data_IF_196367561412
#
_entry.id   IF_196367561412
#
_cell.length_a   1.000
_cell.length_b   1.000
_cell.length_c   1.000
_cell.angle_alpha   90.00
_cell.angle_beta   90.00
_cell.angle_gamma   90.00
#
_symmetry.space_group_name_H-M   'P 1'
#
loop_
_entity.id
_entity.type
_entity.pdbx_description
1 polymer ?
#
# COMPACT_ATOMS: atom_id res chain seq x y z
N UNK A 1 18.32 3.93 -4.39
CA UNK A 1 16.61 4.54 -3.92
C UNK A 1 15.70 3.39 -4.88
N UNK A 2 14.82 2.88 -3.90
CA UNK A 2 13.66 1.79 -4.84
C UNK A 2 12.50 2.93 -4.70
N UNK A 3 12.58 2.99 -6.00
CA UNK A 3 10.98 3.67 -5.94
C UNK A 3 10.03 2.55 -6.87
N UNK A 4 8.85 2.71 -6.78
CA UNK A 4 7.71 1.36 -6.85
C UNK A 4 7.23 1.48 -8.65
N UNK A 5 7.14 0.90 -9.07
CA UNK A 5 7.56 0.63 -10.38
C UNK A 5 5.69 0.98 -11.32
N UNK A 6 5.65 1.84 -12.21
CA UNK A 6 4.36 2.24 -12.98
C UNK A 6 4.28 0.27 -13.98
N UNK A 7 3.86 -0.36 -14.18
CA UNK A 7 3.60 -1.44 -15.42
C UNK A 7 2.16 -1.14 -16.25
N UNK A 8 2.43 -0.72 -17.31
CA UNK A 8 2.00 -0.63 -18.54
C UNK A 8 1.18 -1.39 -19.86
N UNK A 9 1.87 -2.64 -19.07
CA UNK A 9 1.35 -3.88 -19.55
C UNK A 9 0.08 -3.91 -19.37
N UNK A 10 -0.53 -4.78 -20.66
CA UNK A 10 -2.05 -4.90 -20.54
C UNK A 10 -2.50 -6.15 -21.12
N UNK A 11 -1.42 -7.08 -20.90
CA UNK A 11 -1.61 -8.61 -20.86
C UNK A 11 -1.31 -9.56 -19.73
N UNK A 12 -2.18 -10.45 -18.72
CA UNK A 12 -1.92 -10.90 -18.12
C UNK A 12 -0.29 -11.19 -17.95
N UNK A 13 -0.21 -12.00 -19.05
CA UNK A 13 1.05 -12.83 -18.35
C UNK A 13 2.32 -12.31 -18.26
N UNK A 14 2.58 -11.10 -18.67
CA UNK A 14 3.87 -10.20 -18.35
C UNK A 14 3.66 -9.44 -17.22
N UNK A 15 2.86 -9.27 -16.98
CA UNK A 15 1.62 -8.60 -15.57
C UNK A 15 2.43 -9.73 -14.24
N UNK A 16 2.09 -11.03 -14.31
CA UNK A 16 2.28 -11.53 -13.43
C UNK A 16 3.78 -11.84 -13.64
N UNK A 17 4.53 -11.99 -14.15
CA UNK A 17 5.72 -12.31 -14.36
C UNK A 17 6.85 -10.85 -13.86
N UNK A 18 6.28 -9.64 -14.15
CA UNK A 18 6.78 -8.18 -13.46
C UNK A 18 6.31 -8.48 -11.78
N UNK A 19 5.55 -8.80 -11.40
CA UNK A 19 4.88 -9.09 -10.13
C UNK A 19 6.00 -10.11 -9.36
N UNK A 20 6.42 -11.18 -9.90
CA UNK A 20 6.91 -12.49 -9.70
C UNK A 20 8.91 -11.58 -8.84
N UNK A 21 9.48 -10.65 -10.21
CA UNK A 21 10.35 -9.90 -10.31
C UNK A 21 10.74 -8.98 -9.31
N UNK A 22 9.73 -7.92 -8.39
CA UNK A 22 9.72 -7.10 -7.41
C UNK A 22 9.51 -8.43 -6.46
N UNK A 23 10.87 -8.55 -6.71
CA UNK A 23 11.76 -9.77 -5.12
C UNK A 23 11.12 -9.03 -3.57
N UNK A 24 9.71 -9.35 -2.84
CA UNK A 24 9.59 -9.09 -1.69
C UNK A 24 10.63 -9.02 -0.69
N UNK A 25 12.01 -9.53 -0.86
CA UNK A 25 13.40 -10.06 -0.29
C UNK A 25 14.28 -8.47 -0.53
N UNK A 26 14.01 -7.80 -1.72
CA UNK A 26 14.68 -6.80 -1.83
C UNK A 26 13.59 -5.29 -1.62
N UNK A 27 12.50 -5.58 -1.18
CA UNK A 27 11.48 -4.63 -1.20
C UNK A 27 11.76 -4.63 0.80
N UNK A 28 11.96 -5.57 1.08
CA UNK A 28 11.96 -5.79 2.74
C UNK A 28 13.32 -5.00 3.77
N UNK A 29 14.16 -5.45 2.88
CA UNK A 29 15.71 -4.76 3.72
C UNK A 29 15.39 -3.30 3.49
N UNK A 30 14.38 -2.73 2.47
CA UNK A 30 14.38 -1.42 2.06
C UNK A 30 13.23 -0.79 3.39
N UNK A 31 12.26 -1.65 2.95
CA UNK A 31 11.58 -0.82 4.27
C UNK A 31 11.62 -1.22 5.63
N UNK A 32 12.67 -1.41 5.72
CA UNK A 32 13.46 -2.51 7.50
C UNK A 32 14.34 -0.67 7.66
N UNK A 33 14.71 -0.32 6.46
CA UNK A 33 15.68 0.68 6.60
C UNK A 33 14.63 1.97 6.98
N UNK A 34 13.81 2.30 6.18
CA UNK A 34 12.61 3.21 6.21
C UNK A 34 12.06 3.35 7.63
N UNK A 35 11.74 2.04 7.80
CA UNK A 35 11.05 1.72 9.18
C UNK A 35 11.69 2.53 10.70
N UNK A 36 12.82 2.13 10.37
CA UNK A 36 14.01 2.28 11.60
C UNK A 36 14.33 3.91 11.36
N UNK A 37 14.53 4.58 10.24
CA UNK A 37 14.38 5.67 10.20
C UNK A 37 13.11 6.81 10.62
N UNK A 38 12.15 6.26 10.41
CA UNK A 38 10.84 6.98 11.21
C UNK A 38 10.84 6.45 12.28
N UNK A 39 11.07 4.98 13.15
CA UNK A 39 11.39 5.21 14.75
C UNK A 39 12.24 6.26 15.33
N UNK A 40 12.99 6.31 14.36
CA UNK A 40 14.52 7.10 15.18
C UNK A 40 14.02 8.54 15.32
N UNK A 41 12.90 9.12 14.18
CA UNK A 41 12.90 10.42 13.94
C UNK A 41 11.38 10.68 15.35
N UNK A 42 10.65 9.87 14.92
CA UNK A 42 9.76 10.43 16.38
C UNK A 42 10.16 10.47 18.00
N UNK A 43 11.46 9.50 17.91
CA UNK A 43 11.70 9.42 19.25
C UNK A 43 12.55 11.22 19.75
N UNK A 44 13.01 11.25 18.44
CA UNK A 44 14.31 12.74 18.58
C UNK A 44 13.74 13.68 17.52
N UNK A 45 12.54 14.18 17.33
CA UNK A 45 12.23 15.64 16.73
C UNK A 45 12.72 16.94 17.04
N UNK A 46 14.04 16.91 16.82
CA UNK A 46 14.87 18.00 16.90
C UNK A 46 16.48 17.94 16.39
N UNK A 47 16.99 16.72 16.07
CA UNK A 47 18.23 16.80 16.12
C UNK A 47 18.97 16.61 14.59
N UNK A 48 19.44 17.79 13.97
CA UNK A 48 20.31 17.59 12.93
C UNK A 48 21.23 16.66 12.41
N UNK A 49 20.34 15.52 11.56
CA UNK A 49 20.98 14.26 11.38
C UNK A 49 21.79 14.29 9.81
N UNK A 50 22.64 15.33 10.13
CA UNK A 50 23.50 15.53 9.24
C UNK A 50 24.23 13.95 8.87
N UNK A 51 24.10 13.28 7.84
CA UNK A 51 24.80 11.95 8.13
C UNK A 51 24.09 10.32 7.66
N UNK A 52 22.90 10.11 8.72
CA UNK A 52 21.99 8.96 8.85
C UNK A 52 21.48 8.73 7.00
N UNK A 53 21.13 9.74 6.46
CA UNK A 53 20.33 9.16 5.17
C UNK A 53 21.30 9.47 3.58
N UNK A 54 22.48 8.77 4.07
CA UNK A 54 23.32 8.60 2.82
C UNK A 54 22.65 7.70 2.22
N UNK A 55 21.75 7.50 1.25
CA UNK A 55 21.40 8.59 -0.11
C UNK A 55 19.99 8.79 -0.46
N UNK A 56 18.92 9.10 0.06
CA UNK A 56 17.67 9.79 0.29
C UNK A 56 16.55 9.30 0.62
N UNK A 57 15.87 8.62 1.07
CA UNK A 57 14.72 7.81 1.46
C UNK A 57 13.53 8.57 1.33
N UNK A 58 13.46 9.63 0.69
CA UNK A 58 12.57 10.85 -0.43
C UNK A 58 12.53 11.53 1.95
N UNK A 59 13.34 11.32 2.59
CA UNK A 59 13.57 12.20 3.97
C UNK A 59 12.40 12.41 4.31
N UNK A 60 11.24 11.81 4.69
CA UNK A 60 10.53 10.99 5.79
C UNK A 60 9.87 12.15 6.65
N UNK A 61 8.69 12.38 6.87
CA UNK A 61 7.44 11.08 7.58
C UNK A 61 6.56 11.42 6.52
N UNK A 62 5.35 10.30 6.16
CA UNK A 62 4.35 10.02 6.20
C UNK A 62 3.87 9.17 7.23
N UNK A 63 3.09 9.78 8.47
CA UNK A 63 2.85 9.29 9.12
C UNK A 63 1.49 10.09 9.85
N UNK A 64 0.11 10.05 9.13
CA UNK A 64 -0.02 11.20 8.54
C UNK A 64 -1.33 12.07 9.82
N UNK A 65 -0.45 11.45 11.48
CA UNK A 65 -0.49 12.82 12.41
C UNK A 65 0.61 12.32 13.84
N UNK A 66 1.27 11.62 13.20
CA UNK A 66 1.80 10.39 14.45
C UNK A 66 2.69 11.43 15.44
N UNK A 67 2.30 12.18 16.59
CA UNK A 67 3.09 12.48 17.60
C UNK A 67 3.57 11.61 18.74
N UNK A 68 4.97 11.91 19.37
CA UNK A 68 4.95 11.32 20.23
C UNK A 68 4.34 10.72 21.57
N UNK A 69 2.71 11.35 21.54
CA UNK A 69 1.84 10.90 22.20
C UNK A 69 1.04 9.99 21.44
N UNK A 70 0.92 9.59 20.25
CA UNK A 70 0.17 8.28 19.81
C UNK A 70 1.47 7.21 19.38
N UNK A 71 2.85 7.42 19.44
CA UNK A 71 3.83 6.26 19.01
C UNK A 71 3.52 5.33 20.08
N UNK A 72 3.24 4.19 20.57
CA UNK A 72 3.55 3.07 21.28
C UNK A 72 4.38 2.06 20.68
N UNK A 73 5.29 2.50 20.48
CA UNK A 73 6.77 1.80 20.27
C UNK A 73 6.51 0.71 19.18
N UNK A 74 5.72 0.26 18.53
CA UNK A 74 6.07 -0.42 17.37
C UNK A 74 5.39 -0.32 16.08
N UNK A 75 6.87 -0.35 15.23
CA UNK A 75 6.13 -0.45 13.75
C UNK A 75 5.72 -1.35 12.92
N UNK A 76 5.27 -1.51 11.87
CA UNK A 76 4.84 -1.93 11.07
C UNK A 76 5.97 -2.89 10.20
N UNK A 77 5.72 -4.36 10.35
CA UNK A 77 6.90 -5.10 9.45
C UNK A 77 6.19 -5.60 8.42
N UNK A 78 7.30 -5.59 7.74
CA UNK A 78 7.01 -6.70 6.29
C UNK A 78 8.03 -7.93 6.15
N UNK A 79 6.97 -8.88 6.67
CA UNK A 79 8.20 -10.24 6.60
C UNK A 79 8.82 -10.62 5.47
N UNK A 80 9.85 -11.22 5.22
CA UNK A 80 10.21 -11.50 3.86
C UNK A 80 9.75 -12.57 4.15
N UNK A 81 9.22 -12.81 2.24
CA UNK A 81 8.18 -13.69 1.65
C UNK A 81 7.22 -13.51 2.03
N UNK A 82 6.56 -12.30 2.32
CA UNK A 82 5.24 -11.54 2.44
C UNK A 82 4.60 -11.13 0.97
N UNK A 83 3.60 -12.15 0.68
CA UNK A 83 2.72 -12.01 -0.46
C UNK A 83 1.87 -10.33 -0.53
N UNK A 84 1.53 -10.25 -2.30
CA UNK A 84 1.07 -8.80 -2.02
C UNK A 84 -0.09 -8.81 -2.15
N UNK A 85 -0.78 -7.81 -1.77
CA UNK A 85 -2.09 -7.29 -1.71
C UNK A 85 -2.78 -6.36 -2.21
N UNK A 86 -3.86 -6.24 -2.83
CA UNK A 86 -4.09 -5.09 -4.24
C UNK A 86 -5.28 -4.54 -3.56
N UNK A 87 -5.09 -2.94 -3.75
CA UNK A 87 -5.66 -2.16 -3.40
C UNK A 87 -6.37 -1.72 -4.78
N UNK A 88 -7.78 -1.50 -5.43
CA UNK A 88 -8.32 -1.02 -6.54
C UNK A 88 -8.65 0.35 -6.08
N UNK A 89 -8.07 1.10 -7.18
CA UNK A 89 -8.22 2.83 -7.29
C UNK A 89 -8.45 3.43 -8.88
N UNK A 90 -9.08 4.46 -8.85
CA UNK A 90 -8.23 4.91 -10.07
C UNK A 90 -7.23 5.69 -10.37
N UNK A 91 -6.76 5.31 -11.77
CA UNK A 91 -5.27 5.48 -12.37
C UNK A 91 -4.85 6.84 -11.80
N UNK A 92 -5.48 7.47 -11.73
CA UNK A 92 -4.73 9.30 -10.95
C UNK A 92 -4.64 9.02 -9.62
N UNK A 93 -5.30 8.14 -9.12
CA UNK A 93 -4.96 7.82 -7.70
C UNK A 93 -3.93 7.01 -7.46
N UNK A 94 -4.01 5.75 -8.05
CA UNK A 94 -2.80 5.32 -8.37
C UNK A 94 -1.11 5.92 -8.38
N UNK A 95 -1.52 6.69 -9.34
CA UNK A 95 -0.16 7.34 -9.66
C UNK A 95 0.35 8.23 -8.68
N UNK A 96 -0.67 8.78 -8.07
CA UNK A 96 -0.46 9.97 -6.94
C UNK A 96 0.29 9.15 -5.93
N UNK A 97 -0.42 7.62 -5.36
CA UNK A 97 -0.01 6.71 -4.67
C UNK A 97 1.30 6.45 -4.56
N UNK A 98 1.85 6.01 -5.89
CA UNK A 98 3.16 5.92 -6.41
C UNK A 98 4.02 7.24 -6.14
N UNK A 99 3.64 7.99 -6.77
CA UNK A 99 4.49 9.14 -6.58
C UNK A 99 4.82 9.79 -5.04
N UNK A 100 3.84 9.82 -4.12
CA UNK A 100 4.53 9.98 -2.82
C UNK A 100 4.30 8.80 -1.63
N UNK A 101 4.92 7.85 -2.76
CA UNK A 101 5.22 6.34 -1.93
C UNK A 101 3.92 6.43 -0.66
N UNK A 102 2.73 6.68 -0.60
CA UNK A 102 1.52 6.58 0.53
C UNK A 102 0.54 6.65 -0.34
N UNK A 103 -0.35 5.91 0.95
CA UNK A 103 -2.40 6.05 0.22
C UNK A 103 -2.85 6.72 0.86
N UNK A 104 -2.19 7.99 1.72
CA UNK A 104 -3.04 8.90 1.45
C UNK A 104 -4.07 9.65 0.65
N UNK A 105 -3.68 9.69 -0.66
CA UNK A 105 -3.92 10.23 -1.59
C UNK A 105 -5.70 9.31 -2.27
N UNK A 106 -5.46 8.36 -1.36
CA UNK A 106 -6.85 7.98 -1.84
C UNK A 106 -8.33 8.30 -1.27
N UNK A 107 -9.19 8.78 -1.88
CA UNK A 107 -10.09 9.30 -1.35
C UNK A 107 -10.80 8.81 -0.30
N UNK A 108 -11.66 9.84 0.36
CA UNK A 108 -12.28 9.10 1.74
C UNK A 108 -13.54 8.29 1.28
N UNK A 109 -13.99 8.22 -0.05
CA UNK A 109 -15.02 7.51 -0.43
C UNK A 109 -14.34 6.07 -0.49
N UNK A 110 -13.97 5.87 -1.20
CA UNK A 110 -12.75 5.00 -0.99
C UNK A 110 -12.03 3.99 -0.28
N UNK A 111 -12.31 4.66 1.38
CA UNK A 111 -11.75 4.41 2.64
C UNK A 111 -12.92 3.77 3.37
N UNK A 112 -12.79 2.72 4.34
CA UNK A 112 -13.62 2.36 5.31
C UNK A 112 -14.06 3.37 5.87
N UNK A 113 -15.83 3.33 6.78
CA UNK A 113 -15.78 4.36 7.15
C UNK A 113 -15.57 4.87 8.75
N UNK A 114 -14.94 3.99 8.97
CA UNK A 114 -13.70 4.20 10.56
C UNK A 114 -12.75 4.77 10.33
N UNK A 115 -12.36 4.64 9.17
CA UNK A 115 -10.77 5.41 8.55
C UNK A 115 -10.09 3.98 8.40
N UNK A 116 -9.31 3.63 7.46
CA UNK A 116 -8.48 2.62 6.92
C UNK A 116 -8.33 2.11 5.40
N UNK A 117 -7.81 1.65 5.22
CA UNK A 117 -7.66 0.83 3.51
C UNK A 117 -8.28 -0.53 3.31
N UNK A 118 -8.88 -0.60 2.52
CA UNK A 118 -9.39 -2.39 2.33
C UNK A 118 -8.60 -2.72 1.27
N UNK A 119 -7.91 -3.77 1.20
CA UNK A 119 -6.89 -4.76 0.27
C UNK A 119 -7.66 -5.86 -0.20
N UNK A 120 -7.40 -6.27 -1.40
CA UNK A 120 -7.66 -7.54 -1.68
C UNK A 120 -6.74 -8.75 -1.92
N UNK A 121 -6.92 -9.63 -1.76
CA UNK A 121 -6.67 -10.97 -1.94
C UNK A 121 -6.49 -11.57 -3.02
N UNK A 122 -6.80 -11.38 -3.90
CA UNK A 122 -6.89 -11.88 -5.49
C UNK A 122 -6.09 -11.22 -6.26
N UNK A 123 -5.27 -11.37 -7.59
CA UNK A 123 -4.59 -11.11 -8.37
C UNK A 123 -5.22 -10.29 -8.98
N UNK A 124 -4.50 -9.37 -9.74
CA UNK A 124 -5.24 -7.79 -11.05
C UNK A 124 -5.27 -8.48 -12.19
N UNK A 125 -5.05 -9.76 -12.31
CA UNK A 125 -5.20 -10.69 -13.80
C UNK A 125 -5.93 -11.47 -13.58
N UNK A 126 -6.13 -12.92 -12.56
CA UNK A 126 -6.97 -13.33 -11.88
C UNK A 126 -8.42 -13.41 -12.64
N UNK A 127 -9.03 -14.27 -12.48
CA UNK A 127 -10.66 -14.19 -13.21
C UNK A 127 -11.69 -13.07 -12.11
N UNK A 128 -11.27 -12.35 -12.44
CA UNK A 128 -11.53 -10.95 -11.43
C UNK A 128 -12.62 -10.19 -12.55
N UNK A 129 -13.70 -9.82 -12.08
CA UNK A 129 -14.71 -8.78 -12.29
C UNK A 129 -14.58 -7.31 -12.19
N UNK A 130 -14.30 -6.01 -12.41
CA UNK A 130 -14.58 -4.89 -11.85
C UNK A 130 -16.27 -4.83 -11.10
N UNK A 131 -16.84 -5.69 -11.05
CA UNK A 131 -18.50 -5.50 -10.49
C UNK A 131 -17.87 -6.39 -9.02
N UNK A 132 -17.26 -7.32 -9.45
CA UNK A 132 -16.65 -7.83 -8.06
C UNK A 132 -15.98 -7.09 -7.37
N UNK A 133 -15.32 -6.31 -7.61
CA UNK A 133 -14.35 -5.30 -6.87
C UNK A 133 -14.96 -4.78 -5.82
N UNK A 134 -15.68 -3.86 -6.85
CA UNK A 134 -16.68 -2.91 -6.74
C UNK A 134 -17.88 -2.75 -5.67
N UNK A 135 -18.64 -4.39 -5.63
CA UNK A 135 -19.50 -4.90 -4.65
C UNK A 135 -18.73 -5.54 -3.73
N UNK A 136 -17.13 -5.30 -3.64
CA UNK A 136 -16.55 -6.11 -2.35
C UNK A 136 -16.26 -4.22 -1.86
N UNK A 137 -16.17 -3.20 -2.01
CA UNK A 137 -15.69 -2.12 -1.71
C UNK A 137 -17.23 -1.40 -1.33
N UNK A 138 -18.39 -1.68 -1.56
CA UNK A 138 -19.74 -1.19 -1.56
C UNK A 138 -20.19 -2.32 0.31
N UNK A 139 -19.55 -3.51 -0.25
CA UNK A 139 -20.14 -4.08 0.94
C UNK A 139 -19.01 -3.46 2.52
N UNK A 140 -17.76 -3.20 2.01
CA UNK A 140 -16.97 -3.10 3.30
C UNK A 140 -17.04 -1.06 3.81
N UNK A 141 -18.61 -0.36 3.24
CA UNK A 141 -18.84 0.73 3.27
C UNK A 141 -17.78 2.07 2.63
N UNK A 142 -17.21 1.64 1.44
CA UNK A 142 -16.53 2.53 0.58
C UNK A 142 -17.47 2.63 -0.09
N UNK A 143 -19.10 3.43 0.17
CA UNK A 143 -20.11 3.67 -0.25
C UNK A 143 -20.13 4.29 -1.71
N UNK A 144 -21.01 3.83 -2.90
CA UNK A 144 -20.60 4.51 -3.80
C UNK A 144 -19.67 4.73 -4.82
N UNK A 145 -18.55 3.21 -4.88
CA UNK A 145 -17.54 2.58 -5.66
C UNK A 145 -18.17 2.53 -6.57
N UNK A 146 -17.48 3.00 -7.73
CA UNK A 146 -18.33 2.19 -8.93
C UNK A 146 -17.23 1.56 -9.95
N UNK A 147 -16.94 1.25 -11.23
CA UNK A 147 -16.53 0.95 -12.28
C UNK A 147 -15.18 1.33 -12.08
N UNK A 148 -15.12 3.10 -12.67
CA UNK A 148 -13.96 4.23 -12.70
C UNK A 148 -13.40 4.21 -11.61
N UNK A 149 -14.00 3.73 -10.55
CA UNK A 149 -12.88 3.62 -9.13
C UNK A 149 -11.67 2.49 -8.85
N UNK A 150 -12.04 1.46 -10.05
CA UNK A 150 -11.31 0.30 -9.90
C UNK A 150 -10.37 0.02 -11.17
N UNK A 151 -10.47 0.80 -11.74
CA UNK A 151 -9.24 1.09 -13.06
C UNK A 151 -8.04 0.06 -13.03
N UNK A 152 -7.06 0.96 -12.09
CA UNK A 152 -5.80 0.63 -11.42
C UNK A 152 -5.83 -0.44 -10.38
N UNK A 153 -4.65 -1.32 -10.24
CA UNK A 153 -4.64 -1.40 -9.13
C UNK A 153 -2.88 -1.59 -8.55
N UNK A 154 -2.68 -1.31 -7.15
CA UNK A 154 -1.43 -1.11 -5.89
C UNK A 154 -1.23 -2.11 -5.64
N UNK A 155 -0.40 -3.02 -5.60
CA UNK A 155 0.37 -4.14 -5.17
C UNK A 155 1.10 -3.54 -3.54
N UNK A 156 0.94 -3.86 -2.65
CA UNK A 156 0.98 -3.44 -1.45
C UNK A 156 1.54 -4.84 -0.67
N UNK A 157 2.96 -4.57 0.17
CA UNK A 157 2.82 -5.86 0.70
C UNK A 157 2.19 -6.26 1.87
N UNK A 158 1.94 -7.74 2.25
CA UNK A 158 0.92 -7.80 3.61
C UNK A 158 1.81 -7.88 4.78
N UNK A 159 1.79 -6.35 5.51
CA UNK A 159 1.99 -6.66 6.71
C UNK A 159 1.49 -7.18 7.85
N UNK A 160 1.89 -6.73 9.17
CA UNK A 160 1.33 -7.17 10.48
C UNK A 160 0.23 -6.20 10.57
N UNK A 161 -0.15 -5.53 10.19
CA UNK A 161 -0.94 -3.82 10.18
C UNK A 161 -2.55 -4.28 9.15
N UNK A 162 -2.43 -5.54 8.75
CA UNK A 162 -3.41 -5.83 7.48
C UNK A 162 -4.00 -7.20 8.10
N UNK A 163 -5.47 -6.91 8.82
CA UNK A 163 -6.11 -8.26 9.45
C UNK A 163 -6.89 -8.82 8.48
N UNK A 164 -7.17 -10.08 8.22
CA UNK A 164 -8.53 -10.47 7.70
C UNK A 164 -9.85 -9.91 9.09
N UNK A 165 -10.75 -9.82 8.39
CA UNK A 165 -12.30 -9.39 8.92
C UNK A 165 -12.50 -11.16 9.28
N UNK A 166 -13.08 -10.88 10.47
CA UNK A 166 -13.17 -12.09 10.86
C UNK A 166 -13.81 -13.36 10.07
N UNK A 167 -14.94 -12.77 8.99
CA UNK A 167 -15.51 -14.15 8.48
C UNK A 167 -15.24 -13.75 6.66
N UNK A 168 -14.59 -12.91 6.17
CA UNK A 168 -13.83 -13.16 5.10
C UNK A 168 -12.46 -12.60 4.99
N UNK A 169 -11.60 -14.14 4.43
CA UNK A 169 -10.22 -14.47 3.67
C UNK A 169 -9.56 -13.33 2.70
N UNK A 170 -10.92 -13.16 1.55
CA UNK A 170 -10.12 -12.68 0.18
C UNK A 170 -9.71 -10.77 0.65
N UNK A 171 -10.16 -10.55 1.80
CA UNK A 171 -9.92 -8.85 2.03
C UNK A 171 -9.18 -8.42 3.66
N UNK A 172 -8.11 -7.92 3.02
CA UNK A 172 -7.27 -7.79 4.07
C UNK A 172 -7.46 -5.67 4.74
N UNK A 173 -7.76 -5.70 6.15
CA UNK A 173 -8.04 -4.38 6.20
C UNK A 173 -6.84 -4.00 7.19
N UNK A 174 -6.10 -2.54 6.94
CA UNK A 174 -5.78 -1.72 7.69
C UNK A 174 -5.90 -0.21 8.23
N UNK A 175 -6.11 -0.51 9.78
CA UNK A 175 -6.24 0.71 10.19
C UNK A 175 -5.52 1.40 10.91
N UNK A 176 -3.85 0.97 10.58
CA UNK A 176 -3.03 1.55 10.88
C UNK A 176 -2.71 3.24 10.11
N UNK A 177 -2.10 3.87 10.42
CA UNK A 177 -2.09 5.56 10.11
C UNK A 177 -1.20 4.93 8.57
N UNK A 178 -0.96 6.11 7.56
CA UNK A 178 -0.34 5.83 6.49
C UNK A 178 1.27 5.85 6.61
N UNK A 179 2.00 4.71 6.39
CA UNK A 179 3.40 4.75 6.50
C UNK A 179 4.04 5.14 4.96
N UNK A 180 5.20 5.36 4.75
CA UNK A 180 5.65 5.77 3.47
C UNK A 180 5.94 4.27 3.58
N UNK A 181 6.24 4.08 1.77
CA UNK A 181 6.59 2.81 0.97
C UNK A 181 5.88 1.68 1.62
N UNK A 182 4.35 2.00 1.44
CA UNK A 182 3.16 1.34 1.28
C UNK A 182 3.37 0.17 -0.44
N UNK A 183 3.66 0.78 -1.41
CA UNK A 183 3.61 1.29 -2.48
C UNK A 183 5.04 0.47 -3.51
N UNK A 184 4.66 -1.10 -3.91
CA UNK A 184 6.00 -1.88 -4.66
C UNK A 184 5.49 -1.39 -6.23
N UNK A 185 4.22 -1.17 -7.01
CA UNK A 185 3.78 -1.55 -8.13
C UNK A 185 2.43 -0.69 -8.45
N UNK A 186 2.45 -0.56 -9.38
CA UNK A 186 1.14 -0.04 -9.76
C UNK A 186 0.88 -0.71 -10.98
N UNK A 187 -0.44 -0.59 -11.58
CA UNK A 187 -0.51 -1.20 -13.12
C UNK A 187 -2.24 -1.44 -13.34
N UNK A 188 -2.46 -1.57 -14.93
CA UNK A 188 -3.85 -1.50 -15.16
C UNK A 188 -4.37 -2.89 -14.38
N UNK A 189 -6.03 -2.67 -13.81
CA UNK A 189 -6.37 -3.58 -13.34
C UNK A 189 -6.80 -4.61 -14.80
N UNK A 190 -6.81 -5.49 -15.45
CA UNK A 190 -7.35 -6.64 -16.50
C UNK A 190 -8.53 -7.77 -15.94
N UNK A 191 -9.64 -6.79 -16.09
CA UNK A 191 -10.88 -7.29 -15.94
C UNK A 191 -11.42 -8.71 -17.40
N UNK A 192 -11.85 -9.75 -16.59
CA UNK A 192 -12.27 -10.70 -17.77
C UNK A 192 -13.94 -9.84 -17.79
#
# INVERSE_FOLDING_TARGET
MYQGVEINESTPRPLEQLLENVHVSIYSSFCDRVLAAQASFVNDPGTPRLGLYKDNLLQVPLMDTLTVANYKGKLESIYAGALFLYLYVPKNVARACLEQQSLAPIPERLRLRAGGQLAIVRDPFDQITANEIVETYNRYGCSNATREDVEFFMAVPHTSEFNAPHDDRRVKIRRAVFGRFDIAVIGPALYH
#
